data_IF_370936914003
#
_entry.id   IF_370936914003
#
_cell.length_a   1.000
_cell.length_b   1.000
_cell.length_c   1.000
_cell.angle_alpha   90.00
_cell.angle_beta   90.00
_cell.angle_gamma   90.00
#
_symmetry.space_group_name_H-M   'P 1'
#
loop_
_entity.id
_entity.type
_entity.pdbx_description
1 polymer ?
#
# COMPACT_ATOMS: atom_id res chain seq x y z
N UNK A 1 -47.23 -20.37 33.42
CA UNK A 1 -46.41 -21.27 33.01
C UNK A 1 -46.21 -21.29 31.88
N UNK A 2 -44.91 -20.82 31.32
CA UNK A 2 -44.25 -20.75 29.67
C UNK A 2 -43.13 -21.86 29.98
N UNK A 3 -42.74 -22.55 29.38
CA UNK A 3 -41.96 -23.55 28.88
C UNK A 3 -40.94 -22.55 28.51
N UNK A 4 -39.45 -22.83 29.32
CA UNK A 4 -38.04 -22.33 28.89
C UNK A 4 -37.72 -23.34 27.76
N UNK A 5 -37.86 -23.37 26.40
CA UNK A 5 -37.22 -24.72 26.22
C UNK A 5 -35.33 -24.31 25.61
N UNK A 6 -35.23 -24.74 26.90
CA UNK A 6 -33.40 -24.70 26.25
C UNK A 6 -33.07 -24.72 24.75
N UNK A 7 -31.74 -25.01 24.84
CA UNK A 7 -31.23 -25.26 23.25
C UNK A 7 -31.19 -26.35 23.04
N UNK A 8 -31.33 -27.23 22.22
CA UNK A 8 -31.27 -28.72 21.73
C UNK A 8 -30.63 -28.95 21.25
N UNK A 9 -29.93 -30.46 21.93
CA UNK A 9 -28.64 -30.90 21.69
C UNK A 9 -28.11 -30.81 20.18
N UNK A 10 -28.88 -31.02 19.40
CA UNK A 10 -28.32 -30.75 18.14
C UNK A 10 -27.87 -28.89 18.12
N UNK A 11 -28.44 -28.15 18.14
CA UNK A 11 -28.05 -26.95 18.10
C UNK A 11 -26.59 -26.64 18.75
N UNK A 12 -26.08 -27.07 20.02
CA UNK A 12 -24.80 -27.32 20.98
C UNK A 12 -23.75 -28.05 20.11
N UNK A 13 -24.05 -29.04 19.02
CA UNK A 13 -23.09 -29.94 18.57
C UNK A 13 -23.39 -29.24 17.24
N UNK A 14 -23.79 -28.48 16.48
CA UNK A 14 -23.99 -27.45 15.51
C UNK A 14 -22.34 -26.32 15.42
N UNK A 15 -22.83 -25.63 17.01
CA UNK A 15 -22.03 -24.52 17.68
C UNK A 15 -21.06 -25.24 17.39
N UNK A 16 -20.83 -26.32 18.37
CA UNK A 16 -18.96 -27.05 18.76
C UNK A 16 -18.37 -27.18 17.59
N UNK A 17 -19.24 -27.71 16.47
CA UNK A 17 -18.48 -27.70 15.15
C UNK A 17 -18.30 -26.72 14.30
N UNK A 18 -18.54 -26.36 14.43
CA UNK A 18 -18.59 -24.88 13.66
C UNK A 18 -17.20 -23.34 14.21
N UNK A 19 -17.67 -23.74 15.48
CA UNK A 19 -16.48 -23.43 16.08
C UNK A 19 -15.12 -23.48 15.48
N UNK A 20 -14.67 -25.07 16.28
CA UNK A 20 -13.89 -26.16 15.66
C UNK A 20 -13.19 -25.43 14.04
N UNK A 21 -14.01 -26.05 13.04
CA UNK A 21 -13.62 -25.43 12.04
C UNK A 21 -13.24 -24.14 11.26
N UNK A 22 -13.54 -23.28 12.54
CA UNK A 22 -13.26 -21.86 12.47
C UNK A 22 -11.97 -21.82 13.11
N UNK A 23 -11.50 -22.47 13.97
CA UNK A 23 -10.25 -22.87 14.38
C UNK A 23 -8.96 -23.52 13.44
N UNK A 24 -9.30 -24.47 13.15
CA UNK A 24 -8.80 -25.47 11.78
C UNK A 24 -8.20 -24.29 10.92
N UNK A 25 -9.16 -23.49 10.63
CA UNK A 25 -9.34 -22.53 9.42
C UNK A 25 -8.28 -21.52 9.89
N UNK A 26 -8.34 -21.14 10.36
CA UNK A 26 -7.55 -20.00 10.87
C UNK A 26 -6.18 -20.24 11.55
N UNK A 27 -5.66 -21.73 11.85
CA UNK A 27 -4.67 -22.03 11.97
C UNK A 27 -3.45 -22.34 11.15
N UNK A 28 -4.45 -22.75 9.94
CA UNK A 28 -3.83 -23.19 8.66
C UNK A 28 -3.49 -21.40 7.89
N UNK A 29 -4.24 -20.56 7.88
CA UNK A 29 -4.05 -19.13 7.50
C UNK A 29 -3.19 -18.40 7.96
N UNK A 30 -2.64 -18.93 9.54
CA UNK A 30 -2.18 -18.16 10.11
C UNK A 30 -0.29 -19.09 9.57
N UNK A 31 -0.53 -20.23 9.60
CA UNK A 31 0.73 -20.99 8.99
C UNK A 31 1.08 -20.16 7.76
N UNK A 32 0.07 -20.28 6.43
CA UNK A 32 0.52 -19.47 5.33
C UNK A 32 1.19 -18.42 5.73
N UNK A 33 0.75 -17.26 6.48
CA UNK A 33 1.06 -15.98 6.61
C UNK A 33 2.54 -16.28 7.03
N UNK A 34 2.83 -17.15 8.28
CA UNK A 34 4.04 -17.05 8.51
C UNK A 34 4.73 -17.87 7.32
N UNK A 35 4.80 -18.63 6.12
CA UNK A 35 5.59 -18.76 5.38
C UNK A 35 5.38 -17.64 4.25
N UNK A 36 4.84 -16.56 4.36
CA UNK A 36 4.80 -15.30 3.14
C UNK A 36 5.28 -14.57 3.90
N UNK A 37 5.57 -14.53 5.50
CA UNK A 37 6.50 -13.28 5.68
C UNK A 37 7.74 -13.88 5.69
N UNK A 38 8.48 -15.29 5.86
CA UNK A 38 9.58 -15.50 5.98
C UNK A 38 9.97 -15.56 4.16
N UNK A 39 9.37 -15.90 3.42
CA UNK A 39 9.62 -15.46 1.88
C UNK A 39 9.33 -13.78 1.88
N UNK A 40 8.76 -12.82 2.34
CA UNK A 40 8.62 -11.76 2.51
C UNK A 40 10.42 -11.16 3.24
N UNK A 41 10.54 -11.82 3.51
CA UNK A 41 12.20 -11.14 4.41
C UNK A 41 13.16 -11.47 3.36
N UNK A 42 13.76 -12.88 2.75
CA UNK A 42 14.10 -12.94 2.08
C UNK A 42 14.08 -11.64 0.78
N UNK A 43 13.21 -11.75 0.64
CA UNK A 43 12.76 -10.55 -0.80
C UNK A 43 13.43 -9.39 -0.54
N UNK A 44 12.94 -8.53 0.85
CA UNK A 44 13.61 -7.67 1.44
C UNK A 44 14.67 -7.28 1.70
N UNK A 45 15.63 -8.78 2.14
CA UNK A 45 16.95 -8.47 2.51
C UNK A 45 17.63 -8.43 1.03
N UNK A 46 17.14 -9.52 0.17
CA UNK A 46 17.71 -9.30 -1.21
C UNK A 46 17.31 -8.27 -2.15
N UNK A 47 16.48 -7.26 -1.68
CA UNK A 47 16.46 -6.06 -2.59
C UNK A 47 17.50 -5.06 -2.24
N UNK A 48 18.26 -5.27 -1.16
CA UNK A 48 19.39 -4.52 -0.86
C UNK A 48 20.83 -5.31 -1.63
N UNK A 49 20.48 -6.45 -1.14
CA UNK A 49 21.69 -7.23 -2.15
C UNK A 49 21.94 -6.91 -3.33
N UNK A 50 20.84 -7.44 -3.80
CA UNK A 50 20.10 -7.34 -5.91
C UNK A 50 21.09 -5.91 -6.39
N UNK A 51 20.98 -4.62 -5.56
CA UNK A 51 20.63 -3.60 -6.14
C UNK A 51 21.69 -2.89 -6.04
N UNK A 52 22.86 -3.17 -4.66
CA UNK A 52 24.06 -3.42 -4.34
C UNK A 52 25.15 -4.31 -6.08
N UNK A 53 24.91 -5.63 -5.62
CA UNK A 53 25.39 -6.86 -6.84
C UNK A 53 25.11 -6.20 -7.80
N UNK A 54 24.27 -5.32 -8.42
CA UNK A 54 24.40 -4.91 -9.69
C UNK A 54 25.13 -3.80 -10.46
N UNK A 55 24.74 -2.68 -8.89
CA UNK A 55 25.57 -1.67 -9.75
C UNK A 55 27.46 -1.96 -9.27
N UNK A 56 27.78 -2.90 -7.82
CA UNK A 56 29.22 -3.07 -8.32
C UNK A 56 29.80 -4.00 -9.69
N UNK A 57 29.14 -5.01 -9.81
CA UNK A 57 29.67 -6.09 -11.18
C UNK A 57 29.49 -5.14 -12.19
N UNK A 58 28.29 -4.11 -12.64
CA UNK A 58 28.12 -3.53 -14.05
C UNK A 58 29.05 -2.04 -14.05
N UNK A 59 28.99 -1.15 -12.70
CA UNK A 59 29.47 -0.33 -12.27
C UNK A 59 28.67 1.38 -12.97
N UNK A 60 27.81 0.56 -13.51
CA UNK A 60 26.79 1.61 -14.28
C UNK A 60 25.72 1.85 -13.01
N UNK A 61 25.17 2.60 -12.88
CA UNK A 61 23.70 3.23 -12.80
C UNK A 61 22.72 2.77 -13.69
N UNK A 62 22.77 3.39 -14.75
CA UNK A 62 21.99 2.67 -15.80
C UNK A 62 21.52 1.47 -15.75
N UNK A 63 22.41 0.56 -15.53
CA UNK A 63 22.17 -1.37 -15.31
C UNK A 63 21.22 -1.36 -14.20
N UNK A 64 21.36 -0.58 -12.87
CA UNK A 64 20.60 -1.02 -11.97
C UNK A 64 19.10 -0.41 -12.55
N UNK A 65 19.11 0.60 -12.94
CA UNK A 65 18.19 1.68 -13.49
C UNK A 65 16.62 0.59 -14.30
N UNK A 66 17.68 -0.16 -15.22
CA UNK A 66 17.18 -1.12 -16.33
C UNK A 66 16.39 -2.18 -15.63
N UNK A 67 17.28 -2.93 -14.72
CA UNK A 67 17.25 -3.91 -13.92
C UNK A 67 15.88 -3.76 -12.98
N UNK A 68 15.63 -2.62 -12.29
CA UNK A 68 14.43 -2.05 -11.92
C UNK A 68 13.24 -2.23 -12.71
N UNK A 69 13.60 -1.37 -13.96
CA UNK A 69 12.43 -1.10 -14.71
C UNK A 69 11.98 -2.24 -15.34
N UNK A 70 12.63 -3.09 -15.80
CA UNK A 70 12.60 -4.78 -16.41
C UNK A 70 11.58 -4.91 -15.02
N UNK A 71 12.05 -5.39 -13.93
CA UNK A 71 11.39 -6.05 -12.79
C UNK A 71 10.07 -5.75 -12.59
N UNK A 72 9.61 -4.18 -12.67
CA UNK A 72 8.46 -3.02 -12.93
C UNK A 72 7.27 -3.64 -13.81
N UNK A 73 8.05 -3.58 -14.91
CA UNK A 73 7.54 -3.81 -16.39
C UNK A 73 6.81 -5.73 -16.48
N UNK A 74 7.65 -6.24 -16.06
CA UNK A 74 7.48 -7.84 -15.65
C UNK A 74 6.13 -7.86 -14.79
N UNK A 75 6.49 -7.49 -13.97
CA UNK A 75 5.07 -7.74 -12.70
C UNK A 75 4.03 -6.75 -13.51
N UNK A 76 4.45 -5.68 -14.02
CA UNK A 76 2.98 -4.98 -14.59
C UNK A 76 2.30 -6.18 -15.63
N UNK A 77 3.07 -6.68 -16.64
CA UNK A 77 2.41 -7.90 -17.29
C UNK A 77 1.84 -9.08 -16.92
N UNK A 78 2.71 -9.48 -16.16
CA UNK A 78 1.77 -10.62 -14.74
C UNK A 78 1.13 -10.20 -14.53
N UNK A 79 0.70 -8.92 -13.74
CA UNK A 79 -0.67 -8.65 -13.28
C UNK A 79 -1.97 -8.56 -14.24
N UNK A 80 -1.36 -8.07 -15.64
CA UNK A 80 -2.93 -8.26 -16.41
C UNK A 80 -2.98 -9.79 -16.65
N UNK A 81 -2.08 -10.49 -16.94
CA UNK A 81 -2.10 -11.88 -17.59
C UNK A 81 -2.88 -12.44 -16.31
N UNK A 82 -2.62 -12.39 -14.88
CA UNK A 82 -2.99 -13.17 -13.51
C UNK A 82 -4.56 -13.99 -13.88
N UNK A 83 -5.80 -12.65 -13.60
CA UNK A 83 -7.16 -12.92 -14.01
C UNK A 83 -7.12 -14.22 -14.90
N UNK A 84 -6.80 -14.55 -16.29
CA UNK A 84 -6.91 -15.31 -16.78
C UNK A 84 -6.04 -16.52 -16.19
N UNK A 85 -4.83 -16.38 -15.58
CA UNK A 85 -4.25 -18.07 -14.90
C UNK A 85 -5.01 -18.25 -13.87
N UNK A 86 -5.70 -17.46 -12.87
CA UNK A 86 -6.68 -17.95 -12.34
C UNK A 86 -7.79 -19.05 -12.53
N UNK A 87 -8.28 -18.35 -13.60
CA UNK A 87 -9.59 -18.83 -14.59
C UNK A 87 -9.13 -20.16 -14.86
N UNK A 88 -7.71 -20.69 -14.50
CA UNK A 88 -6.71 -21.99 -15.77
C UNK A 88 -6.52 -22.61 -14.45
N UNK A 89 -6.36 -21.97 -13.75
CA UNK A 89 -4.98 -22.57 -12.64
C UNK A 89 -5.27 -22.73 -10.91
N UNK A 90 -5.29 -23.29 -10.21
CA UNK A 90 -5.54 -23.23 -8.53
C UNK A 90 -4.78 -21.75 -8.23
N UNK A 91 -4.91 -21.27 -7.27
CA UNK A 91 -4.50 -19.91 -6.88
C UNK A 91 -3.32 -20.73 -6.02
N UNK A 92 -3.32 -22.07 -5.33
CA UNK A 92 -2.18 -22.91 -4.82
C UNK A 92 -1.44 -23.18 -5.84
N UNK A 93 -1.70 -23.40 -6.68
CA UNK A 93 -1.07 -23.54 -8.20
C UNK A 93 0.18 -22.57 -8.63
N UNK A 94 -0.69 -21.69 -8.71
CA UNK A 94 -0.22 -20.42 -8.88
C UNK A 94 1.46 -20.02 -8.04
N UNK A 95 0.68 -19.38 -6.96
CA UNK A 95 1.19 -19.77 -6.00
C UNK A 95 2.68 -20.46 -5.85
N UNK A 96 2.28 -21.89 -6.08
CA UNK A 96 3.68 -22.45 -5.63
C UNK A 96 4.65 -22.68 -7.01
N UNK A 97 4.39 -22.41 -7.71
CA UNK A 97 5.01 -22.26 -9.46
C UNK A 97 5.89 -20.99 -9.14
N UNK A 98 4.93 -19.70 -8.35
CA UNK A 98 5.98 -18.59 -8.47
C UNK A 98 7.07 -18.91 -7.40
N UNK A 99 6.80 -19.49 -6.45
CA UNK A 99 8.03 -19.57 -5.54
C UNK A 99 9.04 -20.61 -5.89
N UNK A 100 8.70 -21.69 -7.18
CA UNK A 100 9.66 -22.78 -7.40
C UNK A 100 10.80 -21.42 -8.86
N UNK A 101 10.14 -20.62 -9.39
CA UNK A 101 10.40 -19.89 -10.20
C UNK A 101 11.64 -19.18 -9.83
N UNK A 102 11.32 -18.05 -8.67
CA UNK A 102 11.88 -17.50 -7.80
C UNK A 102 13.01 -17.82 -7.42
N UNK A 103 12.75 -18.99 -6.79
CA UNK A 103 13.89 -19.90 -6.10
C UNK A 103 15.00 -20.41 -7.16
N UNK A 104 14.67 -20.93 -8.44
CA UNK A 104 15.01 -21.57 -9.32
C UNK A 104 16.02 -20.33 -10.17
N UNK A 105 15.38 -18.98 -10.37
CA UNK A 105 16.16 -18.34 -11.25
C UNK A 105 16.99 -17.53 -10.15
N UNK A 106 17.27 -17.48 -8.77
CA UNK A 106 18.25 -17.37 -8.02
C UNK A 106 19.15 -18.04 -7.98
N UNK A 107 19.08 -19.66 -7.96
CA UNK A 107 19.57 -20.44 -8.32
C UNK A 107 20.73 -20.55 -9.50
N UNK A 108 20.33 -20.05 -10.81
CA UNK A 108 20.82 -19.83 -11.75
C UNK A 108 21.75 -18.59 -11.65
N UNK A 109 21.66 -17.44 -10.95
CA UNK A 109 22.20 -16.49 -10.81
C UNK A 109 23.67 -17.26 -9.89
N UNK A 110 23.27 -17.90 -8.58
CA UNK A 110 24.53 -17.97 -7.68
C UNK A 110 25.53 -18.64 -8.65
N UNK A 111 24.88 -19.89 -9.97
CA UNK A 111 25.50 -20.45 -10.19
C UNK A 111 26.13 -19.82 -11.98
N UNK A 112 26.01 -18.76 -12.08
CA UNK A 112 25.93 -18.49 -13.24
C UNK A 112 27.90 -18.10 -13.40
N UNK A 113 28.53 -18.15 -14.21
CA UNK A 113 29.54 -17.82 -14.64
C UNK A 113 29.78 -16.24 -14.93
N UNK A 114 31.06 -15.20 -14.87
CA UNK A 114 30.94 -13.86 -15.08
C UNK A 114 30.61 -13.68 -15.78
N UNK A 115 31.07 -14.50 -17.79
CA UNK A 115 30.46 -13.78 -18.89
C UNK A 115 28.73 -13.79 -18.75
N UNK A 116 28.11 -14.78 -17.46
CA UNK A 116 26.75 -14.67 -18.26
C UNK A 116 25.61 -13.83 -16.63
N UNK A 117 26.56 -13.55 -15.86
CA UNK A 117 25.71 -12.75 -14.55
C UNK A 117 24.92 -11.72 -15.20
N UNK A 118 25.80 -10.48 -15.97
CA UNK A 118 24.84 -9.87 -16.78
C UNK A 118 23.22 -10.07 -16.90
N UNK A 119 23.25 -10.93 -17.68
CA UNK A 119 22.18 -12.17 -18.50
C UNK A 119 20.96 -12.63 -17.37
N UNK A 120 21.87 -13.56 -16.59
CA UNK A 120 21.00 -14.01 -14.94
C UNK A 120 20.60 -13.05 -14.49
N UNK A 121 21.26 -11.52 -14.37
CA UNK A 121 20.02 -10.57 -13.49
C UNK A 121 19.04 -9.88 -14.52
N UNK A 122 19.31 -10.00 -15.76
CA UNK A 122 18.09 -9.55 -16.34
C UNK A 122 16.68 -11.00 -16.24
N UNK A 123 17.14 -12.09 -16.49
CA UNK A 123 16.50 -13.06 -16.01
C UNK A 123 15.82 -12.63 -14.70
N UNK A 124 16.32 -13.21 -13.64
CA UNK A 124 15.85 -12.29 -12.41
C UNK A 124 15.09 -11.45 -12.44
N UNK A 125 15.58 -10.48 -13.10
CA UNK A 125 14.38 -8.95 -12.91
C UNK A 125 13.22 -9.33 -13.58
N UNK A 126 13.36 -9.98 -14.51
CA UNK A 126 11.82 -10.97 -15.23
C UNK A 126 11.15 -11.51 -14.56
N UNK A 127 11.86 -12.91 -13.67
CA UNK A 127 10.95 -13.75 -12.98
C UNK A 127 10.28 -13.06 -11.80
N UNK A 128 11.46 -12.56 -11.08
CA UNK A 128 10.94 -11.57 -9.56
C UNK A 128 9.91 -10.22 -9.33
N UNK A 129 9.60 -10.24 -10.70
CA UNK A 129 8.74 -9.12 -11.08
C UNK A 129 7.13 -9.80 -11.23
N UNK A 130 7.14 -10.70 -12.16
CA UNK A 130 6.33 -11.35 -12.95
C UNK A 130 5.38 -12.21 -11.54
N UNK A 131 6.51 -13.34 -11.11
CA UNK A 131 6.21 -14.01 -10.41
C UNK A 131 6.13 -13.62 -9.13
N UNK A 132 6.51 -12.81 -8.36
CA UNK A 132 5.97 -11.52 -7.16
C UNK A 132 4.58 -11.39 -7.38
N UNK A 133 4.66 -10.91 -8.46
CA UNK A 133 3.18 -10.29 -8.86
C UNK A 133 2.08 -11.06 -8.80
N UNK A 134 2.22 -12.35 -9.35
CA UNK A 134 1.33 -13.60 -9.32
C UNK A 134 0.91 -14.44 -8.32
N UNK A 135 2.26 -14.00 -7.03
CA UNK A 135 1.90 -14.67 -5.98
C UNK A 135 1.08 -14.00 -5.11
N UNK A 136 1.23 -12.63 -5.39
CA UNK A 136 0.69 -11.88 -4.58
C UNK A 136 -0.64 -11.66 -4.58
N UNK A 137 -1.22 -11.96 -6.17
CA UNK A 137 -2.46 -11.61 -6.38
C UNK A 137 -3.08 -13.31 -5.94
N UNK A 138 -2.64 -14.04 -6.42
CA UNK A 138 -3.10 -15.89 -6.02
C UNK A 138 -3.55 -15.81 -4.37
N UNK A 139 -2.34 -15.33 -3.68
CA UNK A 139 -2.53 -15.33 -2.12
C UNK A 139 -3.58 -14.26 -1.59
N UNK A 140 -4.26 -13.20 -2.09
CA UNK A 140 -5.16 -12.35 -1.58
C UNK A 140 -6.53 -12.95 -2.28
N UNK A 141 -6.49 -13.33 -3.34
CA UNK A 141 -7.62 -14.07 -4.01
C UNK A 141 -7.99 -15.37 -3.11
N UNK A 142 -7.26 -16.42 -3.03
CA UNK A 142 -7.53 -17.31 -1.88
C UNK A 142 -7.68 -16.98 0.00
N UNK A 143 -7.83 -15.74 -0.36
CA UNK A 143 -8.04 -15.20 1.76
C UNK A 143 -9.60 -15.70 1.66
N UNK A 144 -10.52 -15.40 1.20
CA UNK A 144 -12.03 -15.73 1.44
C UNK A 144 -12.46 -17.24 1.31
N UNK A 145 -11.66 -17.96 0.24
CA UNK A 145 -11.87 -19.53 0.89
C UNK A 145 -11.06 -19.82 1.66
N UNK A 146 -10.27 -19.25 2.50
CA UNK A 146 -9.77 -19.99 3.52
C UNK A 146 -10.04 -19.79 4.50
N UNK A 147 -10.47 -18.32 5.22
CA UNK A 147 -11.19 -18.44 6.02
C UNK A 147 -12.89 -17.28 6.18
N UNK A 148 -12.74 -17.30 5.55
CA UNK A 148 -14.27 -17.05 4.93
C UNK A 148 -14.56 -15.47 4.79
N UNK A 149 -16.19 -14.82 4.39
CA UNK A 149 -16.19 -13.55 4.27
C UNK A 149 -15.96 -12.65 5.62
N UNK A 150 -16.32 -12.96 6.89
CA UNK A 150 -16.79 -12.54 7.84
C UNK A 150 -14.75 -12.44 8.47
N UNK A 151 -14.00 -13.31 8.42
CA UNK A 151 -12.88 -12.50 8.57
C UNK A 151 -11.63 -12.35 7.40
N UNK A 152 -12.32 -12.31 6.60
CA UNK A 152 -10.93 -10.92 5.31
C UNK A 152 -10.48 -10.55 5.95
N UNK A 153 -11.32 -9.50 6.49
CA UNK A 153 -10.45 -8.02 7.58
C UNK A 153 -9.52 -8.54 8.60
N UNK A 154 -9.28 -9.68 9.54
CA UNK A 154 -8.58 -10.14 10.24
C UNK A 154 -7.38 -10.71 9.38
N UNK A 155 -7.76 -11.70 8.15
CA UNK A 155 -6.85 -12.15 7.35
C UNK A 155 -5.63 -11.21 6.59
N UNK A 156 -6.73 -10.31 6.31
CA UNK A 156 -5.72 -8.69 5.33
C UNK A 156 -4.05 -8.69 6.91
N UNK A 157 -5.02 -7.84 7.60
CA UNK A 157 -4.34 -7.56 8.74
C UNK A 157 -3.30 -8.04 9.30
N UNK A 158 -3.53 -9.11 9.65
CA UNK A 158 -2.48 -10.31 9.91
C UNK A 158 -1.04 -10.36 8.61
N UNK A 159 -1.47 -10.26 7.22
CA UNK A 159 -0.75 -10.99 5.91
C UNK A 159 0.21 -9.32 6.07
N UNK A 160 -0.60 -8.39 6.04
CA UNK A 160 0.58 -6.77 6.43
C UNK A 160 1.03 -6.53 7.78
N UNK A 161 0.62 -7.10 8.69
CA UNK A 161 1.27 -7.22 9.97
C UNK A 161 2.56 -7.62 9.47
N UNK A 162 2.67 -9.29 9.07
CA UNK A 162 3.90 -10.23 9.01
C UNK A 162 4.89 -9.88 7.85
N UNK A 163 4.21 -9.24 7.01
CA UNK A 163 4.59 -8.51 5.78
C UNK A 163 5.86 -7.08 6.19
N UNK A 164 5.19 -6.59 6.93
CA UNK A 164 5.33 -5.43 7.30
C UNK A 164 6.53 -5.49 8.29
N UNK A 165 6.71 -6.91 9.76
CA UNK A 165 7.82 -7.48 10.55
C UNK A 165 8.84 -8.20 9.54
N UNK A 166 8.22 -8.77 8.44
CA UNK A 166 9.75 -9.22 7.89
C UNK A 166 10.41 -7.94 6.98
N UNK A 167 9.60 -7.29 6.48
CA UNK A 167 10.57 -6.08 5.89
C UNK A 167 11.36 -5.42 6.63
N UNK A 168 10.70 -5.11 8.22
CA UNK A 168 11.89 -4.80 9.12
C UNK A 168 13.46 -4.96 8.84
N UNK A 169 12.68 -6.41 9.77
CA UNK A 169 13.57 -7.30 9.71
C UNK A 169 14.75 -7.65 8.57
N UNK A 170 14.38 -7.75 7.22
CA UNK A 170 15.11 -7.92 6.03
C UNK A 170 15.82 -6.96 6.03
N UNK A 171 15.12 -5.80 5.89
CA UNK A 171 16.49 -4.46 5.41
C UNK A 171 17.65 -4.71 6.81
N UNK A 172 17.15 -4.93 8.09
CA UNK A 172 18.05 -4.78 9.30
C UNK A 172 19.36 -5.96 8.97
N UNK A 173 18.80 -7.06 8.30
CA UNK A 173 19.98 -8.26 8.77
C UNK A 173 20.77 -8.16 6.96
N UNK A 174 20.08 -7.23 6.27
CA UNK A 174 20.53 -7.50 4.59
C UNK A 174 21.89 -6.75 4.73
N UNK A 175 22.12 -5.66 5.65
CA UNK A 175 23.99 -4.85 5.91
C UNK A 175 25.02 -6.39 6.46
N UNK A 176 24.25 -6.88 7.33
CA UNK A 176 25.35 -8.06 8.20
C UNK A 176 25.29 -9.08 7.60
N UNK A 177 24.52 -9.35 6.49
CA UNK A 177 24.65 -10.84 5.84
C UNK A 177 25.82 -10.55 4.75
N UNK A 178 25.41 -9.18 4.31
CA UNK A 178 26.00 -9.22 2.65
C UNK A 178 27.76 -8.93 3.08
N UNK A 179 27.70 -7.76 4.03
CA UNK A 179 29.23 -7.54 4.33
C UNK A 179 30.05 -8.81 5.43
N UNK A 180 29.31 -9.92 6.21
CA UNK A 180 30.27 -10.67 6.59
C UNK A 180 29.99 -11.97 6.03
N UNK A 181 29.17 -12.46 5.13
CA UNK A 181 28.95 -13.37 4.12
C UNK A 181 28.98 -12.99 2.72
N UNK A 182 28.41 -11.97 2.69
CA UNK A 182 28.62 -11.50 1.12
C UNK A 182 27.54 -11.74 0.15
N UNK A 183 27.28 -11.42 -1.10
CA UNK A 183 26.04 -11.00 -1.82
C UNK A 183 25.51 -13.07 -2.02
N UNK A 184 26.36 -14.08 -2.15
CA UNK A 184 26.15 -15.07 -2.33
C UNK A 184 25.58 -15.76 -1.36
N UNK A 185 25.26 -15.05 -0.27
CA UNK A 185 24.66 -16.11 1.34
C UNK A 185 23.82 -15.43 0.96
N UNK A 186 23.21 -13.75 0.96
CA UNK A 186 21.95 -13.28 0.52
C UNK A 186 21.06 -14.21 -0.59
N UNK A 187 21.53 -14.79 -1.13
CA UNK A 187 21.20 -15.25 -2.52
C UNK A 187 20.66 -16.53 -2.43
N UNK A 188 21.27 -17.32 -1.52
CA UNK A 188 21.15 -18.46 -0.97
C UNK A 188 20.20 -18.57 0.33
N UNK A 189 20.08 -17.60 1.47
CA UNK A 189 18.79 -16.90 2.39
C UNK A 189 17.63 -16.73 1.47
N UNK A 190 17.47 -16.26 0.39
CA UNK A 190 16.09 -15.70 -0.12
C UNK A 190 15.62 -16.75 -0.95
N UNK A 191 16.46 -17.60 -1.65
CA UNK A 191 16.12 -18.89 -1.89
C UNK A 191 15.69 -19.88 -1.00
N UNK A 192 16.04 -19.70 -0.14
CA UNK A 192 15.87 -20.69 0.96
C UNK A 192 14.29 -20.47 1.31
N UNK A 193 14.38 -19.01 1.77
CA UNK A 193 12.96 -18.69 1.87
C UNK A 193 11.78 -18.44 0.64
N UNK A 194 12.08 -19.23 -0.25
CA UNK A 194 11.08 -18.94 -1.25
C UNK A 194 10.87 -20.86 -1.23
N UNK A 195 11.67 -21.98 -1.33
CA UNK A 195 11.61 -22.91 -0.77
C UNK A 195 10.54 -23.12 0.43
N UNK A 196 10.80 -22.72 1.26
CA UNK A 196 10.11 -22.77 2.75
C UNK A 196 8.58 -22.34 2.50
N UNK A 197 8.89 -21.07 1.73
CA UNK A 197 7.24 -20.35 1.39
C UNK A 197 6.52 -21.62 0.48
N UNK A 198 7.19 -22.28 -0.66
CA UNK A 198 6.60 -23.20 -1.54
C UNK A 198 5.82 -24.82 -1.08
N UNK A 199 7.17 -25.05 0.33
CA UNK A 199 6.54 -26.42 0.98
C UNK A 199 5.63 -25.81 1.90
N UNK A 200 5.63 -24.23 2.14
CA UNK A 200 4.10 -23.91 3.44
C UNK A 200 2.70 -24.49 2.82
N UNK A 201 3.03 -23.62 1.10
CA UNK A 201 1.70 -24.01 0.64
C UNK A 201 1.22 -25.22 -0.40
N UNK A 202 2.73 -26.15 -0.65
CA UNK A 202 2.51 -27.15 -0.48
C UNK A 202 1.44 -28.27 0.37
N UNK A 203 2.01 -28.10 1.97
CA UNK A 203 1.31 -28.53 2.88
C UNK A 203 -0.19 -28.28 3.53
N UNK A 204 -0.77 -26.94 2.61
CA UNK A 204 -2.04 -26.23 2.84
C UNK A 204 -3.12 -27.17 1.83
N UNK A 205 -4.35 -27.35 2.52
CA UNK A 205 -5.34 -27.99 1.62
C UNK A 205 -6.01 -26.84 1.34
N UNK A 206 -5.40 -25.89 0.40
CA UNK A 206 -6.01 -24.70 0.14
C UNK A 206 -7.19 -25.15 -1.03
N UNK A 207 -8.53 -24.61 -1.07
CA UNK A 207 -9.27 -25.27 -2.00
C UNK A 207 -8.88 -24.85 -3.60
N UNK A 208 -8.93 -25.84 -4.22
CA UNK A 208 -8.87 -25.18 -5.85
C UNK A 208 -9.94 -24.68 -6.33
N UNK A 209 -10.75 -23.66 -5.90
CA UNK A 209 -11.90 -23.49 -7.09
C UNK A 209 -11.74 -22.97 -7.93
N UNK A 210 -11.93 -23.69 -9.13
CA UNK A 210 -12.26 -23.67 -10.40
C UNK A 210 -13.02 -22.39 -10.73
N UNK A 211 -13.27 -21.05 -10.77
CA UNK A 211 -14.17 -20.10 -11.31
C UNK A 211 -14.14 -18.63 -10.07
N UNK A 212 -13.40 -18.92 -9.50
CA UNK A 212 -13.04 -17.36 -8.49
C UNK A 212 -12.78 -15.81 -8.95
N UNK A 213 -12.41 -15.80 -10.56
CA UNK A 213 -11.59 -15.36 -11.24
C UNK A 213 -12.68 -13.64 -11.66
N UNK A 214 -14.21 -14.17 -11.41
CA UNK A 214 -15.07 -13.51 -11.72
C UNK A 214 -15.18 -11.92 -10.92
N UNK A 215 -14.70 -12.19 -9.85
CA UNK A 215 -15.36 -11.18 -8.58
C UNK A 215 -14.69 -10.14 -8.10
N UNK A 216 -13.78 -10.17 -8.58
CA UNK A 216 -12.38 -9.25 -7.89
C UNK A 216 -12.56 -8.20 -8.44
N UNK A 217 -12.91 -7.93 -8.73
CA UNK A 217 -13.85 -6.24 -9.40
C UNK A 217 -15.45 -6.09 -9.15
N UNK A 218 -16.23 -6.41 -8.56
CA UNK A 218 -17.32 -6.08 -8.09
C UNK A 218 -17.98 -6.93 -6.68
N UNK A 219 -17.54 -5.41 -5.74
CA UNK A 219 -18.41 -5.14 -4.24
C UNK A 219 -19.21 -4.47 -4.79
N UNK A 220 -20.51 -5.08 -5.04
CA UNK A 220 -21.61 -4.37 -5.56
C UNK A 220 -23.03 -5.07 -5.98
N UNK A 221 -23.50 -5.29 -4.71
CA UNK A 221 -24.91 -6.04 -4.72
C UNK A 221 -26.33 -5.68 -5.65
N UNK A 222 -26.53 -6.08 -6.23
CA UNK A 222 -26.99 -6.22 -7.43
C UNK A 222 -27.60 -7.14 -8.80
N UNK A 223 -28.79 -7.96 -8.32
CA UNK A 223 -29.28 -8.53 -9.30
C UNK A 223 -29.57 -8.53 -10.52
N UNK A 224 -28.67 -9.31 -11.50
CA UNK A 224 -29.52 -10.07 -12.82
C UNK A 224 -29.11 -9.25 -13.89
N UNK A 225 -27.60 -8.94 -14.55
CA UNK A 225 -27.45 -8.75 -15.96
C UNK A 225 -26.65 -9.51 -16.65
N UNK A 226 -27.21 -9.96 -17.75
CA UNK A 226 -25.79 -10.92 -18.94
C UNK A 226 -24.46 -10.32 -18.86
N UNK A 227 -23.98 -10.90 -18.73
CA UNK A 227 -22.28 -10.64 -18.81
C UNK A 227 -22.32 -10.12 -20.00
N UNK A 228 -22.32 -9.18 -21.17
CA UNK A 228 -21.55 -9.15 -22.69
C UNK A 228 -20.02 -9.08 -22.57
N UNK A 229 -19.79 -9.70 -23.37
CA UNK A 229 -18.26 -10.28 -23.48
C UNK A 229 -17.85 -8.58 -24.14
N UNK A 230 -17.14 -7.88 -23.21
CA UNK A 230 -17.04 -6.63 -23.91
C UNK A 230 -15.43 -6.61 -23.99
N UNK A 231 -14.44 -7.14 -24.47
CA UNK A 231 -12.99 -7.20 -24.82
C UNK A 231 -12.16 -5.77 -24.03
N UNK A 232 -11.07 -5.40 -24.01
CA UNK A 232 -11.03 -4.23 -22.74
C UNK A 232 -10.84 -2.61 -24.03
N UNK A 233 -12.12 -2.30 -23.59
CA UNK A 233 -12.85 -1.06 -24.24
C UNK A 233 -11.72 -0.22 -22.90
N UNK A 234 -10.79 0.52 -24.02
CA UNK A 234 -10.31 1.92 -22.77
C UNK A 234 -11.13 3.02 -23.51
N UNK A 235 -11.98 3.08 -22.92
CA UNK A 235 -13.32 4.27 -22.49
C UNK A 235 -12.57 5.20 -22.28
N UNK A 236 -12.73 6.52 -22.69
CA UNK A 236 -12.44 8.01 -22.35
C UNK A 236 -13.07 8.40 -21.23
N UNK A 237 -14.09 7.20 -20.59
CA UNK A 237 -14.69 7.98 -19.13
C UNK A 237 -13.68 7.87 -18.26
N UNK A 238 -12.35 7.34 -18.05
CA UNK A 238 -11.73 7.25 -16.52
C UNK A 238 -11.06 8.68 -16.95
N UNK A 239 -10.72 9.06 -18.19
CA UNK A 239 -10.23 10.68 -18.65
C UNK A 239 -11.89 11.92 -18.04
N UNK A 240 -12.77 11.59 -18.86
CA UNK A 240 -13.72 12.21 -18.44
C UNK A 240 -14.28 12.03 -16.92
N UNK A 241 -14.06 11.17 -15.85
CA UNK A 241 -13.71 11.05 -14.59
C UNK A 241 -12.89 12.19 -14.15
N UNK A 242 -11.79 12.33 -14.76
CA UNK A 242 -10.96 12.88 -13.92
C UNK A 242 -11.34 14.57 -14.55
N UNK A 243 -11.55 14.99 -15.59
CA UNK A 243 -12.21 16.14 -16.33
C UNK A 243 -13.31 16.47 -14.89
N UNK A 244 -14.29 15.84 -14.74
CA UNK A 244 -15.12 15.97 -13.69
C UNK A 244 -14.80 16.62 -12.61
N UNK A 245 -13.71 16.34 -11.97
CA UNK A 245 -12.87 16.33 -10.63
C UNK A 245 -11.59 16.87 -10.37
N UNK A 246 -11.57 18.38 -10.83
CA UNK A 246 -9.77 18.56 -10.84
C UNK A 246 -9.01 18.51 -10.21
N UNK A 247 -9.41 18.22 -8.59
CA UNK A 247 -8.87 17.79 -7.77
C UNK A 247 -8.42 16.53 -7.80
N UNK A 248 -8.59 15.64 -8.29
CA UNK A 248 -8.18 14.11 -8.30
C UNK A 248 -7.46 13.69 -9.26
N UNK A 249 -7.09 15.38 -10.79
CA UNK A 249 -6.65 14.61 -11.79
C UNK A 249 -5.42 15.12 -11.47
N UNK A 250 -5.17 16.12 -10.06
CA UNK A 250 -4.04 16.92 -9.71
C UNK A 250 -3.30 15.80 -8.50
N UNK A 251 -4.37 15.34 -8.32
CA UNK A 251 -4.15 14.46 -6.96
C UNK A 251 -3.16 13.34 -7.95
N UNK A 252 -3.55 12.94 -9.03
CA UNK A 252 -3.68 11.39 -9.67
C UNK A 252 -1.91 11.68 -10.39
N UNK A 253 -1.65 12.98 -11.02
CA UNK A 253 -0.72 13.41 -11.27
C UNK A 253 0.17 13.77 -10.32
N UNK A 254 0.04 14.19 -9.19
CA UNK A 254 1.31 14.23 -8.11
C UNK A 254 1.49 12.93 -7.75
N UNK A 255 0.94 11.67 -7.24
CA UNK A 255 1.24 10.40 -7.22
C UNK A 255 2.04 9.96 -8.17
N UNK A 256 1.86 10.39 -9.55
CA UNK A 256 3.12 9.86 -10.28
C UNK A 256 4.19 10.73 -10.28
N UNK A 257 4.38 12.11 -10.14
CA UNK A 257 5.61 13.06 -10.01
C UNK A 257 6.12 12.21 -8.57
N UNK A 258 5.62 12.06 -7.47
CA UNK A 258 5.91 11.43 -6.23
C UNK A 258 6.26 10.53 -6.78
N UNK A 259 6.12 8.91 -7.63
CA UNK A 259 6.87 7.41 -7.72
C UNK A 259 7.98 8.05 -8.24
N UNK A 260 8.32 9.18 -9.29
CA UNK A 260 9.07 9.95 -10.31
C UNK A 260 10.32 10.13 -9.52
N UNK A 261 9.67 10.87 -8.25
CA UNK A 261 11.05 11.19 -7.16
C UNK A 261 11.60 10.04 -6.55
N UNK A 262 10.61 9.46 -5.86
CA UNK A 262 10.97 7.92 -5.43
C UNK A 262 11.68 6.60 -6.61
N UNK A 263 12.03 6.63 -7.07
CA UNK A 263 12.63 6.00 -8.18
C UNK A 263 14.12 6.55 -8.28
N UNK A 264 14.60 8.05 -7.78
CA UNK A 264 16.02 8.60 -7.94
C UNK A 264 16.55 8.12 -6.40
N UNK A 265 15.85 8.22 -5.29
CA UNK A 265 16.68 7.61 -3.96
C UNK A 265 16.58 6.54 -4.00
N UNK A 266 15.64 5.42 -4.60
CA UNK A 266 16.01 4.44 -4.95
C UNK A 266 17.66 3.54 -6.16
N UNK A 267 17.65 4.42 -7.17
CA UNK A 267 18.60 4.31 -7.47
C UNK A 267 20.28 5.09 -6.76
N UNK A 268 19.82 6.09 -6.33
CA UNK A 268 20.74 6.58 -5.59
C UNK A 268 21.52 6.32 -4.42
N UNK A 269 20.79 5.61 -3.94
CA UNK A 269 21.57 4.86 -2.49
C UNK A 269 22.31 3.68 -2.43
N UNK A 270 22.39 3.31 -3.29
CA UNK A 270 23.69 2.22 -3.48
C UNK A 270 24.92 2.69 -4.33
N UNK A 271 24.90 3.69 -4.84
CA UNK A 271 25.62 4.35 -5.22
C UNK A 271 26.17 5.66 -4.26
N UNK A 272 25.32 5.93 -3.79
CA UNK A 272 26.11 7.21 -2.54
C UNK A 272 26.10 6.35 -1.92
N UNK A 273 26.05 5.29 -0.81
CA UNK A 273 26.57 4.36 0.09
C UNK A 273 28.01 4.06 -0.40
N UNK A 274 27.96 3.85 -1.66
CA UNK A 274 29.33 2.92 -1.81
C UNK A 274 30.41 4.29 -1.40
N UNK A 275 30.60 5.43 -2.11
CA UNK A 275 31.00 6.76 -1.75
C UNK A 275 31.36 7.26 -0.37
N UNK A 276 30.18 6.36 0.15
CA UNK A 276 30.50 6.93 1.59
C UNK A 276 31.42 5.39 2.07
N UNK A 277 31.13 4.70 2.00
CA UNK A 277 32.40 3.42 2.59
C UNK A 277 32.20 2.02 1.49
N UNK A 278 33.11 2.30 0.56
CA UNK A 278 33.16 1.38 -0.52
C UNK A 278 33.48 -0.12 0.18
N UNK A 279 33.76 -0.35 1.32
CA UNK A 279 34.14 -1.53 1.80
C UNK A 279 32.63 -2.39 2.29
N UNK A 280 31.91 -1.92 2.52
CA UNK A 280 30.75 -1.83 3.42
C UNK A 280 29.32 -1.09 3.23
N UNK A 281 29.27 -0.71 1.90
CA UNK A 281 28.01 -0.09 1.45
C UNK A 281 26.99 -0.69 1.88
N UNK A 282 26.49 -2.08 1.98
CA UNK A 282 25.45 -2.66 2.13
C UNK A 282 25.24 -2.00 3.76
N UNK A 283 25.95 -1.92 4.42
CA UNK A 283 25.40 -1.65 5.94
C UNK A 283 24.75 -0.05 5.87
N UNK A 284 25.35 0.54 5.31
CA UNK A 284 24.40 2.41 5.27
C UNK A 284 22.81 1.88 4.50
N UNK A 285 23.08 1.63 3.38
CA UNK A 285 21.29 1.02 3.03
C UNK A 285 20.56 0.37 3.66
N UNK A 286 21.39 -0.63 4.23
CA UNK A 286 20.57 -1.47 4.95
C UNK A 286 20.12 -1.06 6.08
N UNK A 287 20.52 0.24 7.33
CA UNK A 287 20.43 1.19 8.04
C UNK A 287 19.32 2.07 7.55
N UNK A 288 19.58 2.58 6.41
CA UNK A 288 18.84 3.94 6.17
C UNK A 288 17.27 3.08 5.56
N UNK A 289 16.91 1.97 5.31
CA UNK A 289 15.80 1.20 5.13
C UNK A 289 14.86 0.35 5.96
N UNK A 290 15.84 0.33 6.81
CA UNK A 290 15.44 -0.37 8.28
C UNK A 290 14.69 0.85 9.32
N UNK A 291 15.79 1.95 9.14
CA UNK A 291 14.84 2.83 9.57
C UNK A 291 13.48 3.85 9.11
N UNK A 292 13.73 3.78 7.65
CA UNK A 292 12.34 4.24 7.36
C UNK A 292 11.72 4.01 7.32
N UNK A 293 11.61 1.70 7.09
CA UNK A 293 10.49 1.25 7.27
C UNK A 293 9.73 1.45 8.86
N UNK A 294 10.66 1.78 10.05
CA UNK A 294 10.34 1.89 10.55
C UNK A 294 9.47 2.88 11.23
N UNK A 295 9.68 3.89 10.36
CA UNK A 295 9.50 5.59 10.22
C UNK A 295 8.04 5.40 10.02
N UNK A 296 7.99 4.75 8.46
CA UNK A 296 6.56 4.49 7.67
C UNK A 296 5.48 3.45 8.16
N UNK A 297 5.53 2.37 9.18
CA UNK A 297 5.23 1.55 9.31
C UNK A 297 4.41 2.15 11.05
N UNK A 298 5.30 3.00 11.74
CA UNK A 298 4.87 3.64 12.60
C UNK A 298 3.89 4.92 12.44
N UNK A 299 4.15 5.81 11.25
CA UNK A 299 3.11 6.42 10.90
C UNK A 299 1.40 6.13 10.51
N UNK A 300 2.00 4.95 9.64
CA UNK A 300 0.15 3.76 9.59
C UNK A 300 -0.60 3.82 10.83
N UNK A 301 0.23 3.07 11.82
CA UNK A 301 -0.37 2.45 13.00
C UNK A 301 -0.74 4.25 14.13
N UNK A 302 0.00 5.09 13.97
CA UNK A 302 -0.75 6.41 14.12
C UNK A 302 -1.85 7.09 13.97
N UNK A 303 -1.77 7.53 12.44
CA UNK A 303 -2.97 7.49 11.60
C UNK A 303 -3.98 6.99 11.91
N UNK A 304 -4.08 5.73 12.08
CA UNK A 304 -4.95 4.07 11.40
C UNK A 304 -5.52 4.38 13.11
N UNK A 305 -4.96 4.40 14.60
CA UNK A 305 -5.44 4.83 15.72
C UNK A 305 -6.11 6.11 15.68
N UNK A 306 -5.41 7.33 15.12
CA UNK A 306 -6.24 8.65 15.13
C UNK A 306 -7.77 8.33 14.41
N UNK A 307 -7.62 8.05 13.36
CA UNK A 307 -9.03 8.05 12.34
C UNK A 307 -10.09 6.48 13.11
N UNK A 308 -9.38 5.73 14.06
CA UNK A 308 -10.17 5.03 14.78
C UNK A 308 -11.06 5.57 15.68
N UNK A 309 -10.24 6.86 16.23
CA UNK A 309 -10.77 7.39 18.05
C UNK A 309 -11.62 8.26 17.13
N UNK A 310 -11.17 9.63 16.04
CA UNK A 310 -11.49 10.13 16.01
C UNK A 310 -13.07 10.49 15.05
N UNK A 311 -12.70 9.28 13.96
CA UNK A 311 -13.42 9.63 12.87
C UNK A 311 -13.29 10.54 11.96
N UNK A 312 -11.95 10.94 12.15
CA UNK A 312 -11.38 11.81 10.81
C UNK A 312 -10.20 11.03 10.03
N UNK A 313 -10.61 11.46 8.48
CA UNK A 313 -9.21 11.32 7.53
C UNK A 313 -8.35 11.86 7.52
N UNK A 314 -7.24 12.14 7.04
CA UNK A 314 -6.07 12.88 7.07
C UNK A 314 -6.47 13.72 5.87
N UNK A 315 -7.24 12.90 4.65
CA UNK A 315 -7.36 13.39 3.81
C UNK A 315 -6.18 14.12 2.34
N UNK A 316 -6.88 14.76 1.58
CA UNK A 316 -6.12 15.09 0.06
C UNK A 316 -4.52 16.11 1.08
N UNK A 317 -4.92 17.09 2.16
CA UNK A 317 -4.00 17.75 2.61
C UNK A 317 -2.76 17.01 2.68
N UNK A 318 -3.21 15.72 3.96
CA UNK A 318 -2.35 14.86 4.18
C UNK A 318 -1.05 14.46 3.52
N UNK A 319 -1.82 14.21 2.28
CA UNK A 319 -0.93 13.84 0.89
C UNK A 319 -0.16 14.84 0.64
N UNK A 320 -0.58 15.79 0.26
CA UNK A 320 -0.03 16.68 -0.33
C UNK A 320 1.37 17.76 1.01
N UNK A 321 0.98 17.50 2.18
CA UNK A 321 1.96 17.70 3.28
C UNK A 321 2.90 16.54 3.24
N UNK A 322 2.43 15.37 3.20
CA UNK A 322 3.57 14.60 3.33
C UNK A 322 4.29 14.44 2.44
N UNK A 323 3.88 14.17 1.01
CA UNK A 323 4.82 14.35 -0.06
C UNK A 323 6.06 15.54 0.03
N UNK A 324 6.30 16.63 0.27
CA UNK A 324 6.54 17.82 0.76
C UNK A 324 7.59 17.34 1.76
N UNK A 325 7.28 17.05 2.74
CA UNK A 325 8.02 16.46 3.76
C UNK A 325 8.97 15.25 3.96
N UNK A 326 8.45 14.49 2.75
CA UNK A 326 9.41 13.13 2.30
C UNK A 326 9.91 13.68 1.32
N UNK A 327 10.04 14.16 0.33
CA UNK A 327 10.39 14.73 -0.61
C UNK A 327 11.80 15.56 0.20
N UNK A 328 11.53 16.44 0.44
CA UNK A 328 12.43 17.47 1.45
C UNK A 328 13.34 16.22 2.36
N UNK A 329 12.74 15.21 3.39
CA UNK A 329 13.81 14.46 3.90
C UNK A 329 14.22 13.82 2.91
N UNK A 330 14.01 13.11 1.70
CA UNK A 330 14.42 11.99 0.97
C UNK A 330 15.88 13.43 -0.30
N UNK A 331 15.86 14.50 0.12
CA UNK A 331 16.80 15.26 -0.30
C UNK A 331 17.72 15.45 0.59
N UNK A 332 17.79 15.64 1.62
CA UNK A 332 18.70 16.04 2.86
C UNK A 332 19.15 14.86 3.36
N UNK A 333 18.53 13.41 2.92
CA UNK A 333 19.29 12.37 3.32
C UNK A 333 20.41 12.01 2.35
N UNK A 334 20.84 12.68 1.01
CA UNK A 334 21.91 12.47 0.48
C UNK A 334 22.95 13.81 0.89
N UNK A 335 22.50 14.61 1.05
CA UNK A 335 23.46 15.93 1.36
C UNK A 335 24.69 15.89 2.98
N UNK A 336 25.68 14.19 2.90
CA UNK A 336 26.35 14.15 4.39
C UNK A 336 26.34 14.49 5.60
N UNK A 337 25.23 14.39 5.74
CA UNK A 337 25.33 14.51 7.28
C UNK A 337 25.83 13.49 7.69
N UNK A 338 26.44 13.25 9.50
CA UNK A 338 26.44 12.45 10.31
C UNK A 338 25.77 10.68 10.41
N UNK A 339 25.60 10.21 10.17
CA UNK A 339 24.55 8.70 10.38
C UNK A 339 23.65 9.10 11.46
N UNK A 340 23.72 9.47 12.09
CA UNK A 340 22.88 9.33 13.47
C UNK A 340 21.51 10.85 12.75
N UNK A 341 22.09 11.69 12.24
CA UNK A 341 21.41 12.75 11.92
C UNK A 341 20.65 11.82 10.29
N UNK A 342 21.69 11.59 9.67
CA UNK A 342 20.97 10.58 8.54
C UNK A 342 19.48 9.47 9.14
N UNK A 343 20.20 8.82 9.96
CA UNK A 343 18.82 7.81 10.81
C UNK A 343 17.34 8.83 10.93
N UNK A 344 17.68 9.68 11.74
CA UNK A 344 16.43 10.72 12.09
C UNK A 344 16.17 11.06 10.70
N UNK A 345 16.06 11.42 9.53
CA UNK A 345 16.18 12.04 8.24
C UNK A 345 15.36 10.86 8.11
N UNK A 346 16.27 9.76 7.96
CA UNK A 346 15.38 8.68 7.06
C UNK A 346 14.01 8.01 8.07
N UNK A 347 13.69 8.47 9.29
CA UNK A 347 12.92 8.04 10.27
C UNK A 347 11.31 8.80 10.09
N UNK A 348 12.19 10.28 9.63
CA UNK A 348 11.21 11.36 8.94
C UNK A 348 10.67 10.80 7.54
N UNK A 349 11.39 10.63 6.52
CA UNK A 349 10.91 10.38 5.43
C UNK A 349 10.08 8.78 5.35
N UNK A 350 10.44 7.90 6.12
CA UNK A 350 9.41 7.00 6.33
C UNK A 350 8.09 7.38 7.06
N UNK A 351 8.18 8.12 7.89
CA UNK A 351 7.02 8.67 8.54
C UNK A 351 5.79 9.47 7.51
N UNK A 352 6.26 10.35 6.79
CA UNK A 352 6.04 11.34 5.87
C UNK A 352 5.31 10.14 4.40
N UNK A 353 5.93 9.55 4.09
CA UNK A 353 5.75 8.36 3.22
C UNK A 353 4.37 6.96 3.93
N UNK A 354 4.70 6.86 4.64
CA UNK A 354 3.30 6.03 5.44
C UNK A 354 2.08 7.08 6.08
N UNK A 355 2.54 8.49 5.82
CA UNK A 355 1.27 9.36 5.79
C UNK A 355 0.69 9.70 4.78
N UNK A 356 1.77 9.81 3.11
CA UNK A 356 1.24 9.97 2.19
C UNK A 356 0.10 8.77 1.73
N UNK A 357 0.92 7.36 1.54
CA UNK A 357 -0.01 6.29 1.32
C UNK A 357 -1.16 5.87 2.10
N UNK A 358 -1.27 6.63 3.50
CA UNK A 358 -2.76 6.12 4.64
C UNK A 358 -3.73 7.28 4.01
N UNK A 359 -3.30 8.82 3.24
CA UNK A 359 -3.73 9.83 3.21
C UNK A 359 -4.75 9.73 1.42
N UNK A 360 -3.40 9.55 1.15
CA UNK A 360 -4.29 9.23 -0.58
C UNK A 360 -5.07 8.30 -0.53
N UNK A 361 -4.84 6.87 -0.47
CA UNK A 361 -5.81 5.70 -0.19
C UNK A 361 -7.19 6.08 0.37
N UNK A 362 -7.27 6.55 1.62
CA UNK A 362 -8.03 6.90 2.37
C UNK A 362 -8.79 7.94 1.04
N UNK A 363 -8.44 9.16 0.69
CA UNK A 363 -9.23 9.87 -0.12
C UNK A 363 -9.93 9.40 -1.19
N UNK A 364 -9.17 8.47 -1.80
CA UNK A 364 -9.49 7.50 -3.29
C UNK A 364 -10.66 6.45 -3.06
N UNK A 365 -10.89 6.24 -1.36
CA UNK A 365 -12.34 5.44 -0.70
C UNK A 365 -13.23 6.40 -0.81
N UNK A 366 -13.57 7.30 -0.60
CA UNK A 366 -14.34 8.28 -0.32
C UNK A 366 -15.28 8.53 -1.90
N UNK A 367 -15.04 8.13 -2.86
CA UNK A 367 -15.20 8.18 -4.21
C UNK A 367 -16.26 7.65 -4.56
N UNK A 368 -17.21 7.87 -5.23
CA UNK A 368 -18.64 6.78 -5.58
C UNK A 368 -18.13 5.83 -5.89
N UNK A 369 -18.75 4.59 -5.89
CA UNK A 369 -17.97 3.18 -6.35
C UNK A 369 -18.14 2.95 -7.75
N UNK A 370 -18.65 3.74 -8.55
CA UNK A 370 -18.56 3.85 -10.12
C UNK A 370 -17.01 4.56 -10.47
N UNK A 371 -16.35 5.10 -9.59
CA UNK A 371 -15.42 5.91 -9.93
C UNK A 371 -14.25 5.66 -9.51
N UNK A 372 -14.22 5.05 -8.06
CA UNK A 372 -13.70 4.27 -6.97
C UNK A 372 -12.50 3.35 -8.11
N UNK A 373 -12.92 2.83 -8.80
CA UNK A 373 -12.20 1.35 -9.74
C UNK A 373 -11.51 1.82 -10.58
N UNK A 374 -12.06 3.09 -11.46
CA UNK A 374 -11.37 3.98 -12.64
C UNK A 374 -9.76 4.56 -11.85
N UNK A 375 -10.21 5.54 -10.79
CA UNK A 375 -9.53 6.23 -10.04
C UNK A 375 -8.27 5.50 -9.28
N UNK A 376 -8.43 4.31 -8.60
CA UNK A 376 -7.23 3.52 -7.92
C UNK A 376 -6.57 3.08 -9.32
N UNK A 377 -6.84 2.48 -10.60
CA UNK A 377 -6.47 1.75 -11.99
C UNK A 377 -5.67 2.85 -12.40
N UNK A 378 -6.31 4.06 -12.30
CA UNK A 378 -5.47 5.25 -13.39
C UNK A 378 -4.28 5.92 -12.06
N UNK A 379 -4.59 5.98 -10.91
CA UNK A 379 -3.68 6.15 -10.24
C UNK A 379 -2.04 4.83 -9.97
N UNK A 380 -2.65 3.90 -10.20
CA UNK A 380 -1.34 2.47 -10.20
C UNK A 380 -0.57 2.76 -11.31
N UNK A 381 -1.69 3.16 -12.73
CA UNK A 381 -1.11 3.16 -13.70
C UNK A 381 0.24 4.29 -13.96
N UNK A 382 -0.15 5.75 -13.30
CA UNK A 382 0.40 6.43 -13.20
C UNK A 382 2.29 6.44 -12.67
N UNK A 383 1.64 5.75 -10.92
CA UNK A 383 2.83 5.44 -9.93
C UNK A 383 3.75 4.73 -11.18
N UNK A 384 3.57 3.55 -11.85
CA UNK A 384 4.41 2.67 -12.08
C UNK A 384 4.90 3.27 -13.30
N UNK A 385 4.56 4.06 -14.47
CA UNK A 385 4.92 4.94 -15.51
C UNK A 385 6.12 5.93 -14.92
N UNK A 386 5.61 6.61 -13.57
CA UNK A 386 6.22 7.61 -12.98
C UNK A 386 7.81 7.19 -12.61
N UNK A 387 7.82 5.85 -11.56
CA UNK A 387 8.56 4.93 -10.87
C UNK A 387 9.59 4.05 -12.40
N UNK A 388 8.73 3.95 -13.53
CA UNK A 388 9.97 2.92 -14.46
C UNK A 388 10.03 4.09 -15.01
N UNK A 389 9.63 4.99 -16.02
CA UNK A 389 10.21 5.71 -16.52
C UNK A 389 11.63 6.74 -15.66
N UNK A 390 10.88 6.77 -14.27
CA UNK A 390 12.16 7.55 -13.38
C UNK A 390 13.50 6.81 -13.16
N UNK A 391 13.12 5.57 -12.99
CA UNK A 391 14.19 4.42 -12.53
C UNK A 391 15.34 4.62 -14.01
N UNK A 392 15.16 4.59 -15.47
CA UNK A 392 15.68 4.49 -15.86
C UNK A 392 16.12 5.74 -16.24
N UNK A 393 15.37 7.54 -16.51
CA UNK A 393 16.09 8.59 -16.51
C UNK A 393 17.00 9.23 -15.82
N UNK A 394 16.62 8.83 -14.46
CA UNK A 394 17.71 9.17 -13.10
C UNK A 394 18.80 8.44 -13.22
N UNK A 395 18.71 6.82 -13.27
CA UNK A 395 19.65 6.01 -13.50
C UNK A 395 20.83 6.61 -14.37
N UNK A 396 20.21 7.04 -15.91
CA UNK A 396 20.85 7.86 -16.79
C UNK A 396 22.06 9.03 -16.42
N UNK A 397 21.18 9.63 -15.45
CA UNK A 397 21.29 10.88 -14.83
C UNK A 397 22.47 10.64 -13.73
N UNK A 398 22.29 9.74 -13.18
CA UNK A 398 23.18 9.19 -12.26
C UNK A 398 24.55 8.93 -12.78
N UNK A 399 24.92 8.60 -13.83
CA UNK A 399 25.88 7.97 -14.58
C UNK A 399 26.73 9.41 -14.66
N UNK A 400 26.43 10.88 -14.94
CA UNK A 400 26.80 12.39 -15.13
C UNK A 400 26.71 13.21 -14.24
N UNK A 401 26.03 12.97 -13.02
CA UNK A 401 25.74 13.97 -12.29
C UNK A 401 25.71 13.01 -10.60
N UNK A 402 25.49 14.33 -9.52
CA UNK A 402 25.83 13.97 -8.28
C UNK A 402 24.74 12.80 -7.48
N UNK A 403 24.97 12.37 -7.03
CA UNK A 403 23.49 11.60 -6.32
C UNK A 403 22.66 12.90 -5.60
N UNK A 404 22.82 13.82 -5.08
CA UNK A 404 21.99 15.08 -4.08
C UNK A 404 21.71 15.85 -5.55
N UNK A 405 22.10 16.05 -6.68
CA UNK A 405 22.06 16.71 -7.29
C UNK A 405 20.61 15.74 -8.13
N UNK A 406 20.50 14.72 -8.77
CA UNK A 406 19.65 14.10 -9.12
C UNK A 406 18.55 13.73 -7.92
N UNK A 407 18.62 13.59 -6.90
CA UNK A 407 17.70 13.59 -5.78
C UNK A 407 16.89 14.48 -5.52
N UNK A 408 18.10 15.64 -5.89
CA UNK A 408 17.40 17.33 -5.68
C UNK A 408 16.74 17.77 -6.71
N UNK A 409 16.74 17.50 -7.74
CA UNK A 409 15.43 17.88 -9.30
C UNK A 409 14.66 16.99 -9.07
N UNK A 410 14.89 15.56 -8.53
CA UNK A 410 13.57 14.59 -8.77
C UNK A 410 12.31 14.69 -7.59
N UNK A 411 13.08 14.96 -6.31
CA UNK A 411 12.25 15.43 -5.26
C UNK A 411 11.69 16.86 -5.43
N UNK A 412 12.63 17.77 -5.90
CA UNK A 412 12.46 18.70 -5.77
C UNK A 412 11.57 19.33 -7.20
N UNK A 413 10.96 18.68 -8.00
CA UNK A 413 9.28 18.63 -8.89
C UNK A 413 8.30 18.41 -7.84
N UNK A 414 8.55 16.82 -7.21
CA UNK A 414 7.45 16.65 -6.60
C UNK A 414 7.30 17.51 -5.08
N UNK A 415 7.63 18.49 -5.00
CA UNK A 415 7.83 19.34 -3.77
C UNK A 415 7.07 20.38 -4.30
N UNK A 416 7.05 21.17 -5.68
CA UNK A 416 6.85 22.06 -6.71
C UNK A 416 5.46 21.22 -7.30
N UNK A 417 5.20 20.88 -7.50
CA UNK A 417 3.63 19.82 -7.62
C UNK A 417 2.74 19.82 -6.11
N UNK A 418 3.66 19.44 -5.19
CA UNK A 418 2.83 19.13 -4.00
C UNK A 418 2.53 20.81 -3.65
N UNK A 419 2.68 21.70 -4.07
CA UNK A 419 2.95 23.17 -3.05
C UNK A 419 1.90 23.74 -4.13
N UNK A 420 2.02 23.29 -5.84
CA UNK A 420 0.74 23.47 -6.41
C UNK A 420 -0.63 22.92 -6.20
N UNK A 421 -0.41 21.53 -5.96
CA UNK A 421 -2.01 21.13 -5.14
C UNK A 421 -1.92 21.74 -4.06
N UNK A 422 -1.32 22.00 -2.92
CA UNK A 422 -1.98 22.11 -1.77
C UNK A 422 -2.49 23.93 -2.00
N UNK A 423 -2.13 24.84 -2.73
CA UNK A 423 -2.70 26.02 -3.21
C UNK A 423 -3.89 25.21 -4.20
N UNK A 424 -4.02 25.08 -4.72
CA UNK A 424 -5.46 25.00 -5.51
C UNK A 424 -6.14 24.41 -4.71
N UNK A 425 -5.91 23.05 -3.65
CA UNK A 425 -6.96 22.64 -2.40
C UNK A 425 -7.23 23.54 -1.85
N UNK A 426 -6.24 24.73 -1.02
CA UNK A 426 -6.88 25.82 -0.39
C UNK A 426 -8.06 26.65 -1.20
N UNK A 427 -7.19 27.23 -2.33
CA UNK A 427 -8.36 28.01 -3.47
C UNK A 427 -9.76 26.81 -3.46
N UNK A 428 -9.57 25.86 -3.24
CA UNK A 428 -11.13 25.25 -3.67
C UNK A 428 -11.84 25.40 -2.81
N UNK A 429 -11.10 25.18 -1.44
CA UNK A 429 -11.85 25.29 0.21
C UNK A 429 -12.48 26.69 0.62
N UNK A 430 -11.73 27.48 0.05
CA UNK A 430 -12.04 29.19 -0.45
C UNK A 430 -13.19 29.36 -0.65
N UNK A 431 -13.78 28.77 -2.33
CA UNK A 431 -14.65 29.18 -2.87
C UNK A 431 -15.78 28.26 -2.42
N UNK A 432 -15.82 27.42 -2.01
CA UNK A 432 -17.21 26.47 -1.60
C UNK A 432 -17.62 27.83 -0.44
N UNK A 433 -19.15 28.29 -0.55
CA UNK A 433 -19.39 28.85 0.14
C UNK A 433 -20.04 28.35 1.49
N UNK A 434 -19.86 28.91 2.85
CA UNK A 434 -20.23 28.68 3.63
C UNK A 434 -21.30 28.38 3.44
N UNK A 435 -22.01 26.57 3.57
CA UNK A 435 -23.37 25.84 3.74
C UNK A 435 -23.96 27.04 4.45
N UNK A 436 -25.68 26.64 4.66
CA UNK A 436 -26.65 27.21 5.40
C UNK A 436 -26.33 26.42 6.78
N UNK A 437 -25.61 25.72 7.20
CA UNK A 437 -25.69 25.40 8.47
C UNK A 437 -25.45 26.37 9.67
N UNK A 438 -25.14 27.50 9.43
CA UNK A 438 -24.53 28.96 10.02
C UNK A 438 -25.55 29.56 10.47
N UNK A 439 -26.56 29.60 9.60
CA UNK A 439 -28.32 30.22 9.71
C UNK A 439 -28.88 29.59 9.89
N UNK A 440 -29.35 28.51 10.25
CA UNK A 440 -29.73 27.26 10.63
C UNK A 440 -30.40 27.57 12.07
N UNK A 441 -28.76 27.42 12.65
CA UNK A 441 -28.14 27.52 14.03
C UNK A 441 -28.93 29.35 15.32
N UNK A 442 -28.77 30.20 13.99
CA UNK A 442 -28.74 31.13 14.69
C UNK A 442 -30.78 31.53 14.38
N UNK A 443 -31.28 31.11 13.57
CA UNK A 443 -32.35 31.36 13.54
C UNK A 443 -33.35 30.42 14.32
N UNK A 444 -32.98 29.21 14.55
CA UNK A 444 -32.92 28.59 16.16
C UNK A 444 -33.09 29.06 17.15
N UNK A 445 -32.11 29.12 17.71
CA UNK A 445 -32.13 30.26 18.75
C UNK A 445 -32.50 31.48 18.86
N UNK A 446 -32.35 32.20 17.95
CA UNK A 446 -34.31 33.13 17.77
C UNK A 446 -35.05 32.52 17.84
N UNK A 447 -35.92 31.66 17.34
CA UNK A 447 -37.12 31.19 17.68
C UNK A 447 -37.41 30.47 18.74
N UNK A 448 -36.14 29.61 19.72
CA UNK A 448 -36.69 29.63 21.40
C UNK A 448 -36.08 30.97 21.86
N UNK A 449 -35.74 31.92 21.60
CA UNK A 449 -35.73 32.75 22.64
C UNK A 449 -36.75 33.95 22.66
N UNK A 450 -38.05 33.52 21.28
CA UNK A 450 -39.26 34.28 21.27
C UNK A 450 -40.11 33.18 21.78
N UNK A 451 -39.83 31.90 21.48
CA UNK A 451 -40.88 31.61 22.43
C UNK A 451 -41.39 31.64 23.88
N UNK A 452 -39.66 31.57 24.67
CA UNK A 452 -39.65 31.66 26.17
C UNK A 452 -40.29 33.02 26.28
N UNK A 453 -40.13 34.15 25.19
CA UNK A 453 -40.35 35.44 25.64
C UNK A 453 -42.33 35.53 26.04
N UNK A 454 -42.92 34.63 25.61
CA UNK A 454 -44.07 35.17 25.38
C UNK A 454 -44.80 33.46 26.29
N UNK A 455 -44.28 32.93 26.64
CA UNK A 455 -44.80 32.40 27.64
C UNK A 455 -44.62 32.90 29.47
N UNK A 456 -43.54 34.06 29.46
CA UNK A 456 -43.30 34.67 30.64
C UNK A 456 -44.24 35.68 31.64
N UNK A 457 -45.11 35.82 30.76
CA UNK A 457 -46.64 37.17 30.64
C UNK A 457 -46.96 36.46 32.09
N UNK A 458 -47.00 36.90 33.28
CA UNK A 458 -48.04 36.71 34.14
C UNK A 458 -49.45 37.21 33.72
N UNK A 459 -50.62 36.50 33.86
CA UNK A 459 -51.83 36.70 33.73
C UNK A 459 -52.19 37.23 35.27
N UNK A 460 -51.90 38.53 34.89
CA UNK A 460 -53.51 39.25 35.66
C UNK A 460 -55.09 39.05 36.06
N UNK A 461 -55.18 38.64 36.70
CA UNK A 461 -56.49 38.38 37.03
C UNK A 461 -57.54 39.39 37.28
N UNK A 462 -58.37 39.47 36.57
CA UNK A 462 -60.03 39.87 37.16
C UNK A 462 -60.71 39.52 37.95
N UNK A 463 -60.68 40.11 39.21
CA UNK A 463 -61.81 39.97 40.30
C UNK A 463 -62.86 40.86 39.93
N UNK A 464 -63.81 40.64 39.47
CA UNK A 464 -64.93 40.99 40.17
C UNK A 464 -66.15 40.53 39.99
N UNK A 465 -66.81 40.29 40.80
CA UNK A 465 -68.65 40.59 40.60
C UNK A 465 -69.36 39.47 40.89
N UNK A 466 -69.98 39.17 41.75
CA UNK A 466 -71.22 38.80 42.21
C UNK A 466 -72.34 37.33 42.22
N UNK A 467 -72.64 36.86 42.70
CA UNK A 467 -74.04 36.63 43.34
C UNK A 467 -74.97 35.81 42.52
N UNK A 468 -75.62 35.11 43.32
CA UNK A 468 -77.04 34.98 44.04
C UNK A 468 -77.69 33.13 43.07
N UNK A 469 -77.96 32.44 43.60
CA UNK A 469 -79.26 32.31 43.77
C UNK A 469 -79.43 30.43 43.48
N UNK A 470 -79.41 29.99 44.52
CA UNK A 470 -80.84 28.74 44.71
C UNK A 470 -81.23 27.45 43.76
N UNK A 471 -81.13 26.26 44.29
CA UNK A 471 -81.66 25.45 43.89
C UNK A 471 -80.87 23.80 44.78
#
# INVERSE_FOLDING_TARGET
MGSADGPTADEADGGSRKTRDTEVSERRFRFLVAGYAVSSYGTFLNMVALNLFVYETTGRALAMGLFMAVRLASGFAAGLLVGGLLARFSAKSIMLWANVGQGAVMLVLILAPDSLVTGALMAVSVVIGACGTLFMVALRSSIPEMVGEDRRAWANSLSITGRSMAMVAGFASAGVVVSLVGYTAAFLLDMATFVICAVTVALLPIAGGKGAGSEAGSSGTGKGEKAAKSGPRWRPVAFLALAAAPGLGLMVALRGVDAFGSSSHNAALPIYSTSLDASNPAVFVSAFWCVWALGNIGAQQVIQRYTQRTGKTVGALGFGYGTVVMSAAFIAAFAGFPLAVTAVIALIAGAADGLTEVAYTSHLQTLPATLRGHAFGLSATFENLGFGVGMILVAAALDRFSPLAVVGWSHGAAIVVAVVFLLRVAALRRAEPAGPTGRAGEAGRAGLRKEEAVEGRPDRGDRDGAEVSRG
#
